data_IF_997971059836
#
_entry.id   IF_997971059836
#
_cell.length_a   1.000
_cell.length_b   1.000
_cell.length_c   1.000
_cell.angle_alpha   90.00
_cell.angle_beta   90.00
_cell.angle_gamma   90.00
#
_symmetry.space_group_name_H-M   'P 1'
#
loop_
_entity.id
_entity.type
_entity.pdbx_description
1 polymer ?
#
# COMPACT_ATOMS: atom_id res chain seq x y z
N UNK A 1 -18.99 -13.48 15.13
CA UNK A 1 -18.36 -13.04 16.19
C UNK A 1 -19.43 -11.50 15.81
N UNK A 2 -19.88 -11.01 17.31
CA UNK A 2 -21.77 -9.90 17.00
C UNK A 2 -21.10 -8.97 16.55
N UNK A 3 -21.43 -8.26 15.24
CA UNK A 3 -21.08 -7.27 14.52
C UNK A 3 -22.00 -5.74 15.59
N UNK A 4 -21.05 -5.93 15.88
CA UNK A 4 -21.65 -4.17 16.90
C UNK A 4 -20.52 -3.45 16.38
N UNK A 5 -21.29 -2.17 16.00
CA UNK A 5 -20.66 -0.92 15.50
C UNK A 5 -19.50 -0.54 16.55
N UNK A 6 -18.39 -0.01 16.57
CA UNK A 6 -17.34 0.49 17.11
C UNK A 6 -18.34 1.64 18.12
N UNK A 7 -17.78 1.91 19.07
CA UNK A 7 -17.91 3.08 19.98
C UNK A 7 -17.15 3.94 19.43
N UNK A 8 -18.28 5.22 19.65
CA UNK A 8 -18.07 6.45 18.69
C UNK A 8 -17.16 7.43 19.72
N UNK A 9 -15.84 8.33 19.02
CA UNK A 9 -15.43 9.48 20.31
C UNK A 9 -16.05 10.15 20.11
N UNK A 10 -15.67 10.78 21.63
CA UNK A 10 -16.61 12.07 22.15
C UNK A 10 -16.67 12.87 21.59
N UNK A 11 -18.11 13.57 21.13
CA UNK A 11 -18.07 14.59 20.42
C UNK A 11 -18.41 13.88 18.95
N UNK A 12 -18.36 12.59 18.40
CA UNK A 12 -18.75 12.34 17.07
C UNK A 12 -20.32 11.32 17.37
N UNK A 13 -20.41 11.26 16.39
CA UNK A 13 -21.71 10.05 16.05
C UNK A 13 -21.21 9.18 14.53
N UNK A 14 -21.38 7.95 15.03
CA UNK A 14 -21.73 6.89 14.21
C UNK A 14 -22.25 7.46 12.34
N UNK A 15 -21.22 7.08 11.47
CA UNK A 15 -22.02 7.88 10.15
C UNK A 15 -21.83 6.99 9.09
N UNK A 16 -21.21 6.07 8.64
CA UNK A 16 -21.15 4.62 7.83
C UNK A 16 -20.25 3.67 7.73
N UNK A 17 -19.96 2.93 7.26
CA UNK A 17 -18.78 2.00 7.01
C UNK A 17 -18.17 2.80 5.79
N UNK A 18 -16.70 2.74 5.81
CA UNK A 18 -16.42 3.58 4.55
C UNK A 18 -16.86 2.55 3.08
N UNK A 19 -16.66 1.72 3.06
CA UNK A 19 -17.42 0.80 2.29
C UNK A 19 -18.48 -0.56 2.59
N UNK A 20 -20.07 0.25 2.29
CA UNK A 20 -20.76 -0.85 2.40
C UNK A 20 -20.80 -1.90 1.43
N UNK A 21 -21.40 -3.13 2.18
CA UNK A 21 -20.76 -4.13 1.93
C UNK A 21 -20.91 -4.92 0.14
N UNK A 22 -20.11 -5.33 -0.09
CA UNK A 22 -19.51 -6.30 -1.44
C UNK A 22 -20.63 -5.77 -2.33
N UNK A 23 -19.87 -5.14 -3.99
CA UNK A 23 -20.47 -5.06 -5.13
C UNK A 23 -21.30 -6.67 -5.11
N UNK A 24 -22.95 -6.22 -5.64
CA UNK A 24 -23.77 -6.90 -5.95
C UNK A 24 -23.61 -8.27 -6.98
N UNK A 25 -22.72 -8.89 -6.91
CA UNK A 25 -21.83 -9.69 -7.75
C UNK A 25 -20.83 -10.87 -7.12
N UNK A 26 -21.32 -11.79 -8.00
CA UNK A 26 -20.60 -13.02 -7.69
C UNK A 26 -18.80 -12.11 -7.13
N UNK A 27 -17.88 -12.93 -5.88
CA UNK A 27 -16.69 -12.76 -5.79
C UNK A 27 -15.75 -13.00 -6.83
N UNK A 28 -15.75 -13.77 -7.52
CA UNK A 28 -14.98 -14.24 -8.96
C UNK A 28 -14.88 -13.08 -9.76
N UNK A 29 -15.76 -12.17 -10.08
CA UNK A 29 -16.25 -10.87 -11.03
C UNK A 29 -15.72 -9.62 -10.32
N UNK A 30 -15.79 -9.91 -8.67
CA UNK A 30 -14.89 -8.55 -7.89
C UNK A 30 -13.67 -8.73 -8.19
N UNK A 31 -13.34 -10.10 -8.22
CA UNK A 31 -11.12 -10.25 -7.62
C UNK A 31 -10.67 -9.78 -9.04
N UNK A 32 -12.13 -10.49 -10.64
CA UNK A 32 -11.37 -9.96 -12.19
C UNK A 32 -11.84 -8.41 -11.97
N UNK A 33 -13.20 -7.66 -12.01
CA UNK A 33 -12.63 -5.77 -11.59
C UNK A 33 -11.76 -6.16 -10.84
N UNK A 34 -11.01 -5.91 -9.47
CA UNK A 34 -10.23 -5.23 -9.20
C UNK A 34 -9.01 -5.79 -10.20
N UNK A 35 -8.34 -6.75 -10.44
CA UNK A 35 -7.00 -7.12 -11.17
C UNK A 35 -7.08 -6.05 -13.11
N UNK A 36 -8.22 -6.39 -12.88
CA UNK A 36 -8.29 -5.12 -14.48
C UNK A 36 -8.58 -3.56 -14.13
N UNK A 37 -8.89 -3.24 -12.72
CA UNK A 37 -8.44 -1.97 -12.29
C UNK A 37 -7.17 -1.73 -12.03
N UNK A 38 -6.55 -2.76 -11.13
CA UNK A 38 -4.85 -2.84 -11.06
C UNK A 38 -4.11 -2.39 -12.18
N UNK A 39 -4.38 -2.99 -13.41
CA UNK A 39 -3.28 -2.03 -14.37
C UNK A 39 -3.56 -0.71 -14.69
N UNK A 40 -4.56 -0.16 -14.09
CA UNK A 40 -4.26 1.63 -14.16
C UNK A 40 -2.76 1.86 -13.23
N UNK A 41 -2.69 1.59 -12.07
CA UNK A 41 -1.55 2.28 -11.00
C UNK A 41 -0.62 1.04 -11.64
N UNK A 42 -0.46 -0.32 -11.78
CA UNK A 42 0.20 -1.06 -12.98
C UNK A 42 1.42 -0.29 -13.89
N UNK A 43 0.05 0.20 -15.12
CA UNK A 43 0.62 1.18 -16.21
C UNK A 43 0.86 2.30 -15.99
N UNK A 44 1.04 3.04 -14.75
CA UNK A 44 1.62 4.27 -14.25
C UNK A 44 2.52 3.99 -13.67
N UNK A 45 2.88 3.00 -13.08
CA UNK A 45 4.56 2.27 -12.51
C UNK A 45 5.10 1.83 -13.95
N UNK A 46 4.97 1.05 -15.34
CA UNK A 46 5.60 1.02 -16.18
C UNK A 46 5.89 2.32 -16.54
N UNK A 47 4.91 3.37 -16.50
CA UNK A 47 5.36 4.65 -17.62
C UNK A 47 6.68 5.14 -16.59
N UNK A 48 6.20 5.36 -14.99
CA UNK A 48 7.37 6.19 -13.98
C UNK A 48 8.49 5.42 -13.60
N UNK A 49 8.44 4.20 -13.93
CA UNK A 49 9.71 3.34 -13.34
C UNK A 49 10.33 2.72 -14.46
N UNK A 50 9.49 1.72 -14.90
CA UNK A 50 10.04 0.80 -15.99
C UNK A 50 10.83 1.61 -17.31
N UNK A 51 9.86 2.75 -18.02
CA UNK A 51 10.21 3.79 -18.66
C UNK A 51 11.88 4.70 -18.65
N UNK A 52 11.57 5.26 -17.42
CA UNK A 52 13.07 5.41 -16.87
C UNK A 52 14.18 5.05 -17.28
N UNK A 53 13.75 3.68 -16.12
CA UNK A 53 14.67 2.49 -16.21
C UNK A 53 15.50 1.79 -17.24
N UNK A 54 14.75 1.74 -18.77
CA UNK A 54 15.18 1.58 -19.49
C UNK A 54 15.87 2.43 -20.42
N UNK A 55 15.58 3.75 -20.14
CA UNK A 55 16.73 4.86 -20.66
C UNK A 55 17.75 4.75 -19.83
N UNK A 56 18.10 4.50 -18.41
CA UNK A 56 18.94 4.68 -17.49
C UNK A 56 20.22 3.07 -17.93
N UNK A 57 19.61 2.46 -18.48
CA UNK A 57 20.19 1.04 -19.04
C UNK A 57 20.70 1.55 -20.43
N UNK A 58 20.03 2.08 -21.44
CA UNK A 58 20.81 2.61 -22.62
C UNK A 58 21.69 3.54 -22.56
N UNK A 59 22.19 4.16 -21.07
CA UNK A 59 22.92 5.11 -20.88
C UNK A 59 24.37 4.60 -20.07
N UNK A 60 24.14 3.30 -20.12
CA UNK A 60 25.50 2.38 -19.83
C UNK A 60 25.25 2.12 -18.49
N UNK A 61 24.24 2.57 -17.46
CA UNK A 61 23.94 2.62 -15.86
C UNK A 61 25.48 3.32 -15.49
N UNK A 62 25.65 4.83 -15.52
CA UNK A 62 26.65 5.96 -15.05
C UNK A 62 26.81 5.72 -13.63
N UNK A 63 25.50 5.73 -12.61
CA UNK A 63 25.84 5.70 -11.22
C UNK A 63 25.32 4.48 -10.82
N UNK A 64 25.80 2.95 -11.20
CA UNK A 64 25.87 1.86 -10.65
C UNK A 64 27.10 1.75 -10.09
N UNK A 65 27.13 1.37 -8.33
CA UNK A 65 28.32 1.10 -7.91
C UNK A 65 29.04 -0.06 -7.92
N UNK A 66 28.45 -0.70 -8.71
CA UNK A 66 29.35 -2.18 -8.77
C UNK A 66 29.45 -2.49 -10.16
N UNK A 67 29.68 -3.52 -11.45
CA UNK A 67 29.73 -4.23 -12.16
C UNK A 67 28.56 -4.85 -12.15
N UNK A 68 27.87 -5.17 -13.00
CA UNK A 68 27.27 -6.31 -13.88
C UNK A 68 27.18 -7.63 -13.53
N UNK A 69 26.53 -8.28 -12.84
CA UNK A 69 26.85 -9.52 -12.24
C UNK A 69 25.95 -10.39 -13.31
N UNK A 70 25.89 -12.09 -13.61
CA UNK A 70 25.56 -13.08 -14.28
C UNK A 70 24.77 -13.98 -13.14
N UNK A 71 23.84 -13.95 -12.77
CA UNK A 71 23.06 -14.71 -11.56
C UNK A 71 23.12 -16.06 -12.78
N UNK A 72 23.30 -17.21 -12.05
CA UNK A 72 22.49 -18.08 -12.86
C UNK A 72 20.81 -18.27 -12.37
N UNK A 73 20.39 -19.06 -13.55
CA UNK A 73 18.88 -19.22 -13.39
C UNK A 73 17.87 -19.04 -11.69
N UNK A 74 18.38 -20.26 -11.23
CA UNK A 74 18.22 -20.76 -9.93
C UNK A 74 18.28 -19.91 -9.19
N UNK A 75 19.45 -19.10 -9.28
CA UNK A 75 20.30 -17.74 -8.18
C UNK A 75 19.15 -16.69 -8.20
N UNK A 76 18.55 -16.36 -9.53
CA UNK A 76 17.81 -15.18 -10.12
C UNK A 76 16.87 -15.46 -9.31
N UNK A 77 15.56 -16.59 -9.63
CA UNK A 77 14.68 -16.99 -9.10
C UNK A 77 14.66 -17.04 -7.58
N UNK A 78 15.26 -17.22 -7.23
CA UNK A 78 15.02 -17.60 -5.57
C UNK A 78 15.24 -15.74 -5.06
N UNK A 79 15.89 -14.88 -5.57
CA UNK A 79 16.56 -14.08 -5.48
C UNK A 79 14.73 -13.16 -5.27
N UNK A 80 14.36 -13.20 -6.90
CA UNK A 80 13.16 -13.20 -6.72
C UNK A 80 12.05 -12.48 -6.20
N UNK A 81 11.78 -14.24 -5.90
CA UNK A 81 11.03 -14.58 -4.47
C UNK A 81 11.44 -13.66 -3.07
N UNK A 82 12.66 -14.03 -2.88
CA UNK A 82 13.03 -13.01 -1.80
C UNK A 82 12.78 -12.38 -1.46
N UNK A 83 13.32 -11.19 -2.63
CA UNK A 83 12.72 -9.51 -2.82
C UNK A 83 11.19 -9.16 -2.82
N UNK A 84 10.19 -10.20 -3.26
CA UNK A 84 9.12 -9.97 -3.48
C UNK A 84 8.85 -10.17 -1.81
N UNK A 85 8.53 -11.10 -1.12
CA UNK A 85 8.53 -11.36 0.14
C UNK A 85 8.73 -10.54 0.75
N UNK A 86 9.86 -9.82 0.69
CA UNK A 86 10.69 -9.01 1.76
C UNK A 86 9.91 -7.41 1.21
N UNK A 87 9.58 -6.84 0.09
CA UNK A 87 8.54 -5.73 -0.28
C UNK A 87 6.93 -5.62 0.32
N UNK A 88 6.69 -7.34 0.44
CA UNK A 88 5.27 -6.99 0.82
C UNK A 88 5.29 -6.40 2.50
N UNK A 89 6.27 -7.49 2.93
CA UNK A 89 6.56 -7.26 4.19
C UNK A 89 7.02 -5.83 4.80
N UNK A 90 7.77 -5.18 3.72
CA UNK A 90 8.50 -3.92 4.03
C UNK A 90 7.41 -2.68 4.27
N UNK A 91 5.95 -3.28 2.44
CA UNK A 91 4.49 -2.50 3.17
C UNK A 91 3.87 -2.28 3.91
N UNK A 92 3.59 -3.35 4.27
CA UNK A 92 3.01 -3.13 5.76
C UNK A 92 3.12 -2.71 6.68
N UNK A 93 4.52 -2.88 6.94
CA UNK A 93 5.93 -2.47 8.10
C UNK A 93 5.77 -0.67 8.17
N UNK A 94 5.47 -0.37 6.72
CA UNK A 94 5.38 1.31 6.31
C UNK A 94 4.20 1.93 7.12
N UNK A 95 3.46 1.01 6.93
CA UNK A 95 1.95 1.48 7.00
C UNK A 95 2.27 1.59 8.54
N UNK A 96 2.60 0.52 9.17
CA UNK A 96 2.31 0.62 10.80
C UNK A 96 4.04 1.88 11.17
N UNK A 97 4.64 1.74 10.60
CA UNK A 97 5.99 3.27 10.63
C UNK A 97 4.93 4.62 10.78
N UNK A 98 3.99 4.84 9.66
CA UNK A 98 3.52 5.87 9.43
C UNK A 98 2.74 6.24 10.87
N UNK A 99 2.09 5.04 11.05
CA UNK A 99 1.24 5.20 12.42
C UNK A 99 2.21 5.97 13.18
N UNK A 100 2.76 4.94 13.81
CA UNK A 100 4.07 5.51 15.01
C UNK A 100 4.52 6.85 14.67
N UNK A 101 4.99 7.34 13.75
CA UNK A 101 5.43 8.91 13.62
C UNK A 101 4.25 9.52 13.95
N UNK A 102 2.92 9.54 13.81
CA UNK A 102 1.73 9.94 14.01
C UNK A 102 1.45 9.78 15.32
N UNK A 103 2.11 8.69 16.50
CA UNK A 103 1.65 8.82 17.49
C UNK A 103 0.72 7.62 18.22
N UNK A 104 0.77 6.30 16.91
CA UNK A 104 -0.52 5.70 17.07
C UNK A 104 0.45 4.10 17.22
N UNK A 105 -0.09 3.14 17.98
CA UNK A 105 0.36 2.24 18.44
C UNK A 105 -0.12 1.23 17.09
N UNK A 106 0.55 0.73 16.05
CA UNK A 106 0.25 0.11 15.03
C UNK A 106 0.19 -1.69 15.42
N UNK A 107 -0.85 -1.93 15.15
CA UNK A 107 -1.35 -3.77 15.06
C UNK A 107 -1.10 -4.46 14.26
N UNK A 108 -0.51 -5.44 13.87
CA UNK A 108 -0.25 -6.39 12.55
C UNK A 108 -0.90 -7.49 12.89
N UNK A 109 -1.95 -8.25 11.63
CA UNK A 109 -2.72 -9.03 12.07
C UNK A 109 -2.49 -9.73 10.72
N UNK A 110 -3.01 -11.23 10.49
CA UNK A 110 -2.69 -11.93 9.09
C UNK A 110 -4.17 -12.55 8.87
N UNK A 111 -4.96 -12.30 8.04
CA UNK A 111 -5.87 -12.25 7.20
C UNK A 111 -6.01 -13.15 5.92
N UNK A 112 -6.64 -14.56 5.68
CA UNK A 112 -6.30 -14.95 4.21
C UNK A 112 -5.28 -14.93 3.14
N UNK A 113 -4.00 -15.05 4.41
CA UNK A 113 -2.17 -15.45 3.27
C UNK A 113 -2.45 -13.59 3.44
N UNK A 114 -2.56 -12.76 3.76
CA UNK A 114 -2.36 -11.51 3.78
C UNK A 114 -2.06 -10.52 5.14
N UNK A 115 -0.48 -9.91 5.15
CA UNK A 115 -0.24 -9.01 6.55
C UNK A 115 -1.06 -7.75 6.19
N UNK A 116 -1.64 -7.28 8.09
CA UNK A 116 -1.95 -6.16 7.59
C UNK A 116 -1.37 -5.14 8.57
N UNK A 117 -1.34 -3.74 8.63
CA UNK A 117 -1.11 -2.95 9.44
C UNK A 117 -2.12 -2.11 9.79
N UNK A 118 -2.85 -2.05 10.90
CA UNK A 118 -3.61 -1.20 11.57
C UNK A 118 -4.07 -0.83 12.77
N UNK A 119 -5.18 0.32 13.01
CA UNK A 119 -5.26 0.51 14.20
C UNK A 119 -5.52 -0.49 15.71
N UNK A 120 -5.36 0.24 16.61
CA UNK A 120 -5.62 -0.47 18.01
C UNK A 120 -7.34 -0.09 18.00
N UNK A 121 -7.75 -1.25 18.84
CA UNK A 121 -9.02 -1.40 19.66
C UNK A 121 -9.40 -0.11 19.71
N UNK A 122 -10.15 1.22 19.85
CA UNK A 122 -10.57 2.53 20.14
C UNK A 122 -9.48 3.70 19.49
N UNK A 123 -8.44 3.42 18.89
CA UNK A 123 -7.86 4.77 18.48
C UNK A 123 -8.79 4.62 17.11
N UNK A 124 -8.60 6.19 16.67
CA UNK A 124 -9.04 7.31 15.79
C UNK A 124 -8.14 7.97 14.96
N UNK A 125 -8.46 8.22 13.55
CA UNK A 125 -7.31 8.21 12.73
C UNK A 125 -8.18 9.80 12.26
N UNK A 126 -7.44 10.97 12.05
CA UNK A 126 -7.88 12.11 11.02
C UNK A 126 -8.43 11.55 9.76
N UNK A 127 -8.86 12.09 8.95
CA UNK A 127 -8.67 12.10 7.41
C UNK A 127 -7.39 11.91 7.10
N UNK A 128 -5.97 13.31 7.78
CA UNK A 128 -5.07 13.24 6.82
C UNK A 128 -4.07 12.48 7.68
N UNK A 129 -4.12 11.69 8.71
CA UNK A 129 -3.10 10.81 9.37
C UNK A 129 -3.70 9.32 8.44
N UNK A 130 -5.14 9.27 7.90
CA UNK A 130 -5.61 8.18 7.38
C UNK A 130 -4.79 8.03 5.71
N UNK A 131 -5.04 9.11 5.57
CA UNK A 131 -4.56 9.42 4.18
C UNK A 131 -2.81 9.00 3.97
N UNK A 132 -2.34 9.95 5.10
CA UNK A 132 -0.75 10.01 5.03
C UNK A 132 -0.25 8.49 5.26
N UNK A 133 -0.96 7.63 6.68
CA UNK A 133 -0.53 6.17 6.82
C UNK A 133 -1.06 5.43 5.67
N UNK A 134 -2.08 5.57 4.54
CA UNK A 134 -2.48 4.62 3.36
C UNK A 134 -1.63 4.63 2.46
N UNK A 135 -1.01 6.21 1.85
CA UNK A 135 -0.65 6.21 1.12
C UNK A 135 0.97 6.52 1.22
N UNK A 136 1.80 5.92 2.52
CA UNK A 136 3.06 5.98 2.69
C UNK A 136 3.69 5.37 1.84
N UNK A 137 3.13 3.46 2.37
CA UNK A 137 4.20 2.42 1.36
C UNK A 137 4.14 2.81 -0.46
N UNK A 138 2.64 3.48 -0.80
CA UNK A 138 3.36 3.40 -1.92
C UNK A 138 3.96 4.63 -2.78
N UNK A 139 4.39 5.66 -1.98
CA UNK A 139 5.53 6.72 -2.06
C UNK A 139 6.21 6.46 -1.71
N UNK A 140 6.68 5.62 -0.27
CA UNK A 140 8.22 6.07 0.23
C UNK A 140 8.96 4.72 -0.81
N UNK A 141 8.02 3.64 -1.20
CA UNK A 141 8.94 2.52 -2.00
C UNK A 141 9.27 3.12 -3.32
N UNK A 142 8.32 3.22 -3.87
CA UNK A 142 8.31 4.00 -5.26
C UNK A 142 9.45 5.54 -5.06
N UNK A 143 9.33 6.14 -4.25
CA UNK A 143 10.62 7.26 -4.81
C UNK A 143 12.07 6.69 -3.59
N UNK A 144 12.18 6.23 -2.64
CA UNK A 144 13.26 5.63 -2.42
C UNK A 144 13.84 4.30 -2.98
N UNK A 145 13.25 3.38 -3.46
CA UNK A 145 13.05 2.09 -4.35
C UNK A 145 14.13 2.65 -5.53
N UNK A 146 13.23 3.65 -6.24
CA UNK A 146 13.63 4.22 -7.80
C UNK A 146 15.24 4.99 -7.27
N UNK A 147 15.06 5.97 -6.41
CA UNK A 147 16.43 5.97 -6.24
C UNK A 147 17.65 4.92 -5.77
N UNK A 148 17.27 4.12 -5.16
CA UNK A 148 18.47 2.97 -5.06
C UNK A 148 18.16 1.98 -6.45
N UNK A 149 17.54 1.75 -7.10
CA UNK A 149 17.45 1.43 -8.87
C UNK A 149 18.75 1.69 -9.36
N UNK A 150 18.66 3.26 -9.13
CA UNK A 150 19.72 3.68 -10.07
C UNK A 150 21.36 3.34 -9.25
N UNK A 151 21.35 3.14 -8.40
CA UNK A 151 22.73 2.53 -7.62
C UNK A 151 22.81 1.15 -7.73
N UNK A 152 22.06 0.33 -8.16
CA UNK A 152 22.09 -1.13 -8.33
C UNK A 152 22.95 -1.16 -9.42
N UNK A 153 23.85 -2.56 -9.53
CA UNK A 153 23.75 -3.22 -11.15
C UNK A 153 22.26 -3.73 -11.72
N UNK A 154 22.57 -3.72 -13.31
CA UNK A 154 21.63 -4.73 -13.62
C UNK A 154 20.58 -5.36 -13.48
N UNK A 155 21.27 -6.17 -12.86
CA UNK A 155 21.08 -7.65 -12.50
C UNK A 155 19.94 -7.35 -11.19
N UNK A 156 20.76 -6.96 -10.08
CA UNK A 156 19.42 -6.76 -8.63
C UNK A 156 18.96 -5.69 -9.40
N UNK A 157 18.76 -4.17 -10.33
CA UNK A 157 18.11 -3.25 -10.48
C UNK A 157 16.54 -3.54 -10.53
N UNK A 158 17.00 -5.19 -11.93
CA UNK A 158 15.69 -5.58 -12.81
C UNK A 158 15.00 -6.49 -11.93
N UNK A 159 15.46 -6.92 -10.41
CA UNK A 159 14.59 -7.37 -9.81
C UNK A 159 13.98 -6.74 -8.31
N UNK A 160 14.85 -5.52 -8.16
CA UNK A 160 13.89 -4.38 -7.98
C UNK A 160 12.93 -4.03 -8.31
N UNK A 161 13.13 -3.48 -9.51
CA UNK A 161 12.18 -3.03 -10.67
C UNK A 161 11.01 -3.53 -10.41
N UNK A 162 10.89 -4.78 -10.41
CA UNK A 162 9.89 -6.17 -10.63
C UNK A 162 8.97 -5.90 -8.92
N UNK A 163 9.97 -5.53 -7.88
CA UNK A 163 9.19 -5.23 -6.81
C UNK A 163 8.53 -3.81 -6.79
N UNK A 164 8.71 -3.03 -7.43
CA UNK A 164 8.55 -1.99 -7.22
C UNK A 164 7.12 -1.85 -7.97
N UNK A 165 7.00 -1.94 -9.49
CA UNK A 165 5.93 -2.83 -9.92
C UNK A 165 4.72 -3.51 -9.58
N UNK A 166 5.61 -4.43 -8.80
CA UNK A 166 4.31 -5.68 -7.62
C UNK A 166 3.67 -4.77 -6.72
N UNK A 167 5.06 -4.02 -5.88
CA UNK A 167 4.06 -2.86 -5.09
C UNK A 167 3.16 -1.93 -5.66
N UNK A 168 3.45 -1.39 -6.84
CA UNK A 168 2.27 -0.21 -7.00
C UNK A 168 1.08 -0.76 -7.70
N UNK A 169 0.93 -2.18 -7.96
CA UNK A 169 0.25 -3.00 -8.21
C UNK A 169 -0.78 -3.49 -7.03
N UNK A 170 -0.19 -3.81 -5.78
CA UNK A 170 -0.45 -4.08 -4.53
C UNK A 170 -1.44 -2.70 -3.95
N UNK A 171 -0.64 -1.71 -4.00
CA UNK A 171 -1.13 -0.35 -3.32
C UNK A 171 -2.53 0.06 -4.02
N UNK A 172 -3.20 -0.75 -5.16
CA UNK A 172 -5.01 -0.34 -5.40
C UNK A 172 -5.37 -0.67 -4.45
N UNK A 173 -5.38 -1.57 -3.28
CA UNK A 173 -6.17 -1.33 -2.15
C UNK A 173 -6.43 -0.18 -1.59
N UNK A 174 -5.03 0.40 -1.13
CA UNK A 174 -4.65 2.00 -0.57
C UNK A 174 -5.24 2.68 -1.24
N UNK A 175 -4.94 2.73 -2.65
CA UNK A 175 -5.58 4.10 -3.69
C UNK A 175 -7.31 3.95 -3.68
N UNK A 176 -7.73 2.69 -3.39
CA UNK A 176 -9.46 2.56 -2.97
C UNK A 176 -9.64 3.36 -1.57
N UNK A 177 -9.03 2.94 -0.76
CA UNK A 177 -9.14 3.53 0.60
C UNK A 177 -8.87 4.87 0.97
N UNK A 178 -7.68 5.27 0.17
CA UNK A 178 -7.19 7.09 0.22
C UNK A 178 -8.56 7.57 -0.62
N UNK A 179 -9.26 7.13 -1.80
CA UNK A 179 -10.04 7.84 -2.25
C UNK A 179 -10.94 7.50 -1.57
N UNK A 180 -11.62 6.72 -0.78
CA UNK A 180 -12.96 6.91 0.01
C UNK A 180 -12.84 7.65 1.27
N UNK A 181 -11.70 7.96 2.31
CA UNK A 181 -11.49 8.84 3.14
C UNK A 181 -11.18 10.29 2.59
N UNK A 182 -10.41 10.49 1.42
CA UNK A 182 -10.59 11.81 0.51
C UNK A 182 -11.70 12.23 0.41
N UNK A 183 -13.00 11.56 0.01
CA UNK A 183 -14.53 11.57 -0.38
C UNK A 183 -15.28 11.85 1.16
N UNK A 184 -14.77 11.39 2.19
CA UNK A 184 -15.55 11.68 3.64
C UNK A 184 -15.58 13.37 4.20
N UNK A 185 -16.40 13.49 5.07
CA UNK A 185 -16.58 14.88 5.67
C UNK A 185 -15.02 14.93 5.56
N UNK A 186 -14.71 16.52 5.58
CA UNK A 186 -13.31 16.96 6.28
C UNK A 186 -12.71 16.77 7.56
N UNK A 187 -14.07 16.91 8.66
CA UNK A 187 -14.00 16.93 10.24
C UNK A 187 -13.62 15.05 10.47
N UNK A 188 -14.41 14.61 9.68
CA UNK A 188 -14.55 12.69 9.68
C UNK A 188 -13.30 12.04 10.60
N UNK A 189 -13.31 11.44 11.37
CA UNK A 189 -12.64 10.20 12.13
C UNK A 189 -12.72 9.05 11.41
N UNK A 190 -12.05 7.98 11.42
CA UNK A 190 -12.17 6.82 11.36
C UNK A 190 -11.51 5.87 12.02
N UNK A 191 -11.88 4.54 12.33
CA UNK A 191 -11.17 3.65 12.89
C UNK A 191 -11.26 2.15 11.85
N UNK A 192 -10.09 1.29 12.07
CA UNK A 192 -10.31 -0.13 11.50
C UNK A 192 -11.27 -1.07 12.15
N UNK A 193 -11.60 -0.83 13.15
CA UNK A 193 -12.48 -1.72 14.18
C UNK A 193 -13.49 -2.57 13.33
N UNK A 194 -13.68 -3.50 13.32
CA UNK A 194 -14.69 -4.55 12.21
C UNK A 194 -14.35 -3.78 10.79
N UNK A 195 -13.17 -3.71 10.42
CA UNK A 195 -13.11 -2.93 9.27
C UNK A 195 -13.08 -1.14 8.93
N UNK A 196 -12.99 -0.86 8.38
CA UNK A 196 -12.66 0.64 8.47
C UNK A 196 -14.43 1.77 8.22
N UNK A 197 -14.61 2.11 9.77
CA UNK A 197 -15.97 3.07 10.09
C UNK A 197 -15.59 4.26 10.17
N UNK A 198 -16.75 5.10 9.21
CA UNK A 198 -16.51 6.27 9.44
C UNK A 198 -17.64 6.98 10.40
N UNK A 199 -16.90 8.54 11.45
CA UNK A 199 -17.65 9.00 12.40
C UNK A 199 -17.55 10.64 11.95
N UNK A 200 -18.76 11.52 12.12
CA UNK A 200 -18.56 12.78 12.34
C UNK A 200 -18.86 13.00 12.96
N UNK A 201 -18.56 14.74 13.55
CA UNK A 201 -18.95 15.30 14.52
C UNK A 201 -20.73 15.65 14.96
N UNK A 202 -21.03 15.02 16.41
CA UNK A 202 -22.55 15.22 16.27
C UNK A 202 -22.69 16.76 16.17
N UNK A 203 -23.75 17.26 15.27
CA UNK A 203 -24.38 18.66 15.24
C UNK A 203 -24.27 19.19 16.50
N UNK A 204 -23.94 20.23 16.83
CA UNK A 204 -23.67 21.07 18.06
C UNK A 204 -25.31 21.57 17.93
#
# INVERSE_FOLDING_TARGET
MQNQTPTAPSGFVYFKPLYEQRLEMPEWMQFLLANLIALLPFSLGLLLLWVPYQLYLAMGTPFALMPDLQLAPFTSIVSGILIFIASMLLHEWLHGLALQAMGYKPVYYFKIGVLFAGLQKGDYLSRVHYLIMTLTPLVVMSVTGFGVLLLLPPVYGRLLLIALLLNTAASLGDLFVAVGVYRAPKTAVFTDDNGIQVFVPAAE
#
